data_IF_834521315229
#
_entry.id   IF_834521315229
#
_cell.length_a   1.000
_cell.length_b   1.000
_cell.length_c   1.000
_cell.angle_alpha   90.00
_cell.angle_beta   90.00
_cell.angle_gamma   90.00
#
_symmetry.space_group_name_H-M   'P 1'
#
loop_
_entity.id
_entity.type
_entity.pdbx_description
1 polymer ?
#
# COMPACT_ATOMS: atom_id res chain seq x y z
N UNK A 1 23.29 14.33 -0.47
CA UNK A 1 22.87 14.26 0.84
C UNK A 1 21.23 14.31 0.84
N UNK A 2 20.30 14.26 1.22
CA UNK A 2 19.13 14.44 1.25
C UNK A 2 19.01 15.14 2.55
N UNK A 3 18.39 16.17 2.44
CA UNK A 3 18.41 17.58 3.28
C UNK A 3 16.86 16.88 3.97
N UNK A 4 16.69 16.45 5.36
CA UNK A 4 15.59 16.73 6.26
C UNK A 4 14.93 17.51 6.20
N UNK A 5 13.64 17.61 5.09
CA UNK A 5 12.57 18.69 5.19
C UNK A 5 12.00 18.48 6.98
N UNK A 6 11.40 19.86 7.02
CA UNK A 6 11.17 19.71 8.33
C UNK A 6 9.61 19.59 8.26
N UNK A 7 9.37 18.32 8.99
CA UNK A 7 7.75 17.58 9.13
C UNK A 7 6.82 18.24 10.03
N UNK A 8 5.77 18.45 10.04
CA UNK A 8 4.66 18.92 10.87
C UNK A 8 4.19 17.56 11.30
N UNK A 9 4.59 17.77 12.96
CA UNK A 9 3.60 16.83 13.71
C UNK A 9 2.22 17.28 13.72
N UNK A 10 1.12 16.41 13.69
CA UNK A 10 -0.25 17.12 13.89
C UNK A 10 -1.30 15.82 14.54
N UNK A 11 -2.15 16.48 15.68
CA UNK A 11 -2.97 15.68 16.15
C UNK A 11 -4.59 15.78 15.48
N UNK A 12 -5.03 15.11 14.86
CA UNK A 12 -5.78 14.95 14.27
C UNK A 12 -7.02 13.71 14.54
N UNK A 13 -8.21 13.66 15.04
CA UNK A 13 -8.97 13.01 15.54
C UNK A 13 -8.64 12.17 16.56
N UNK A 14 -7.50 12.24 17.25
CA UNK A 14 -6.52 11.55 18.21
C UNK A 14 -5.43 10.33 17.22
N UNK A 15 -5.51 10.48 16.18
CA UNK A 15 -4.28 10.33 15.18
C UNK A 15 -2.92 11.12 14.83
N UNK A 16 -1.99 10.76 15.04
CA UNK A 16 -0.38 11.59 14.94
C UNK A 16 -0.64 11.61 13.56
N UNK A 17 -0.54 12.63 12.79
CA UNK A 17 -0.01 12.64 11.37
C UNK A 17 1.04 13.75 11.32
N UNK A 18 2.39 12.90 10.65
CA UNK A 18 3.27 13.60 10.11
C UNK A 18 3.02 14.22 8.94
N UNK A 19 3.10 15.65 8.52
CA UNK A 19 2.83 16.21 7.26
C UNK A 19 4.17 16.90 6.93
N UNK A 20 5.12 17.16 5.49
CA UNK A 20 5.90 17.60 4.84
C UNK A 20 6.24 19.20 4.91
N UNK A 21 4.89 19.60 5.21
CA UNK A 21 4.83 21.47 5.63
C UNK A 21 4.20 21.77 6.45
N UNK A 22 3.68 22.59 6.36
CA UNK A 22 2.55 23.35 7.71
C UNK A 22 1.20 23.17 6.57
N UNK A 23 0.40 22.80 7.22
CA UNK A 23 -0.79 22.10 5.77
C UNK A 23 -1.62 24.10 6.05
N UNK A 24 -2.45 23.81 4.84
CA UNK A 24 -3.38 24.47 4.74
C UNK A 24 -4.84 24.77 5.38
N UNK A 25 -5.37 25.39 5.94
CA UNK A 25 -6.56 25.03 6.59
C UNK A 25 -7.66 24.32 5.88
N UNK A 26 -7.97 24.12 4.13
CA UNK A 26 -8.30 23.25 3.70
C UNK A 26 -7.97 22.01 3.35
N UNK A 27 -6.65 21.44 3.96
CA UNK A 27 -6.05 20.54 4.52
C UNK A 27 -6.44 20.10 5.35
N UNK A 28 -6.29 20.65 6.30
CA UNK A 28 -6.58 20.43 8.14
C UNK A 28 -8.36 19.73 8.03
N UNK A 29 -9.01 20.83 7.33
CA UNK A 29 -10.02 20.39 6.92
C UNK A 29 -10.63 18.37 6.37
N UNK A 30 -9.64 18.79 5.61
CA UNK A 30 -10.05 17.16 4.62
C UNK A 30 -9.48 16.03 5.25
N UNK A 31 -8.19 16.57 5.95
CA UNK A 31 -7.56 15.44 6.77
C UNK A 31 -8.24 15.02 8.48
N UNK A 32 -8.95 15.68 8.83
CA UNK A 32 -10.22 15.79 9.57
C UNK A 32 -11.63 15.01 9.23
N UNK A 33 -11.84 15.25 7.71
CA UNK A 33 -12.98 14.45 7.63
C UNK A 33 -12.48 12.90 7.24
N UNK A 34 -11.21 12.92 6.73
CA UNK A 34 -10.84 11.47 6.63
C UNK A 34 -10.74 10.68 8.04
N UNK A 35 -9.96 11.13 8.69
CA UNK A 35 -9.78 10.34 9.70
C UNK A 35 -11.30 9.84 10.37
N UNK A 36 -11.90 10.96 10.55
CA UNK A 36 -13.41 10.78 11.10
C UNK A 36 -14.15 9.78 10.22
N UNK A 37 -14.05 9.76 9.08
CA UNK A 37 -15.16 8.88 7.91
C UNK A 37 -14.15 7.37 8.42
N UNK A 38 -13.07 7.03 8.48
CA UNK A 38 -11.82 5.77 8.52
C UNK A 38 -12.09 5.19 10.39
N UNK A 39 -12.60 6.25 10.76
CA UNK A 39 -12.78 5.81 12.72
C UNK A 39 -13.55 4.84 12.59
N UNK A 40 -15.17 5.64 11.68
CA UNK A 40 -16.77 5.35 11.67
C UNK A 40 -16.71 4.36 10.77
N UNK A 41 -16.24 3.82 9.97
CA UNK A 41 -16.08 2.67 8.98
C UNK A 41 -17.52 3.52 7.96
N UNK A 42 -17.55 4.85 7.56
CA UNK A 42 -18.04 5.36 6.69
C UNK A 42 -17.72 5.34 5.30
N UNK A 43 -18.70 5.71 4.58
CA UNK A 43 -17.86 6.48 3.25
C UNK A 43 -17.78 8.09 3.06
N UNK A 44 -16.66 8.94 2.48
CA UNK A 44 -16.91 9.98 2.91
C UNK A 44 -16.90 10.34 1.20
N UNK A 45 -17.92 11.41 0.77
CA UNK A 45 -17.28 12.18 -0.35
C UNK A 45 -16.91 13.85 0.29
N UNK A 46 -15.77 13.71 -0.61
CA UNK A 46 -14.39 15.37 -0.16
C UNK A 46 -14.75 15.85 -1.31
N UNK A 47 -15.06 17.06 -1.25
CA UNK A 47 -14.73 18.28 -2.00
C UNK A 47 -13.92 19.00 -2.01
N UNK A 48 -12.86 19.61 -2.98
CA UNK A 48 -11.90 20.86 -2.62
C UNK A 48 -11.13 21.05 -4.00
N UNK A 49 -10.96 22.62 -4.24
CA UNK A 49 -10.69 23.09 -5.02
C UNK A 49 -9.51 21.97 -5.47
N UNK A 50 -8.80 22.74 -7.02
CA UNK A 50 -8.05 22.23 -7.36
C UNK A 50 -6.29 22.57 -6.77
N UNK A 51 -5.14 21.94 -6.69
CA UNK A 51 -4.09 22.96 -6.37
C UNK A 51 -4.18 22.95 -5.21
N UNK A 52 -4.46 21.84 -4.25
CA UNK A 52 -4.76 22.38 -2.60
C UNK A 52 -4.07 21.54 -1.81
N UNK A 53 -3.37 20.58 -2.52
CA UNK A 53 -2.53 19.27 -2.19
C UNK A 53 -3.65 18.29 -1.52
N UNK A 54 -5.07 17.98 -2.05
CA UNK A 54 -5.80 16.84 -2.07
C UNK A 54 -5.09 15.22 -1.47
N UNK A 55 -3.74 14.83 -2.66
CA UNK A 55 -2.97 13.98 -2.73
C UNK A 55 -2.44 13.45 -1.52
N UNK A 56 -1.68 14.53 -0.93
CA UNK A 56 -0.91 14.33 0.34
C UNK A 56 -1.64 15.07 1.53
N UNK A 57 -2.71 15.22 1.29
CA UNK A 57 -3.28 14.92 2.86
C UNK A 57 -4.57 13.72 2.78
N UNK A 58 -4.37 13.18 1.40
CA UNK A 58 -5.32 11.96 1.57
C UNK A 58 -3.87 10.61 2.13
N UNK A 59 -3.29 11.05 1.36
CA UNK A 59 -1.80 9.64 1.86
C UNK A 59 -1.52 9.98 3.08
N UNK A 60 -1.52 11.42 3.70
CA UNK A 60 -0.76 11.16 5.20
C UNK A 60 -1.58 11.07 6.32
N UNK A 61 -3.08 11.40 5.81
CA UNK A 61 -4.20 10.83 6.90
C UNK A 61 -4.40 9.34 6.83
N UNK A 62 -4.54 8.75 5.78
CA UNK A 62 -4.74 7.37 5.46
C UNK A 62 -3.88 6.41 6.16
N UNK A 63 -2.35 6.57 5.76
CA UNK A 63 -1.10 6.08 6.53
C UNK A 63 -1.26 6.18 7.98
N UNK A 64 -1.20 7.57 8.62
CA UNK A 64 -1.20 7.58 9.68
C UNK A 64 -1.84 6.75 10.35
N UNK A 65 -3.59 6.94 10.06
CA UNK A 65 -4.40 6.17 10.67
C UNK A 65 -4.34 4.43 10.52
N UNK A 66 -3.80 4.12 9.30
CA UNK A 66 -3.20 2.84 8.78
C UNK A 66 -2.12 2.13 10.41
N UNK A 67 -1.14 3.11 10.14
CA UNK A 67 0.11 2.74 11.46
C UNK A 67 -0.74 2.75 12.75
N UNK A 68 -1.50 3.95 12.92
CA UNK A 68 -1.86 4.19 14.34
C UNK A 68 -2.78 2.69 14.45
N UNK A 69 -3.61 2.57 13.99
CA UNK A 69 -4.65 1.20 13.92
C UNK A 69 -3.60 0.03 14.17
N UNK A 70 -2.70 -0.23 13.54
CA UNK A 70 -1.90 -1.52 13.61
C UNK A 70 -1.09 -1.00 15.02
N UNK A 71 -0.23 -0.22 15.50
CA UNK A 71 0.44 -0.24 17.04
C UNK A 71 -0.76 -0.52 17.80
N UNK A 72 -2.24 -0.17 17.54
CA UNK A 72 -2.90 -0.02 18.22
C UNK A 72 -3.49 -1.82 18.80
N UNK A 73 -3.45 -2.63 17.81
CA UNK A 73 -3.44 -3.98 17.41
C UNK A 73 -2.42 -4.98 17.91
N UNK A 74 -1.12 -4.45 17.96
CA UNK A 74 -0.13 -5.25 18.68
C UNK A 74 -0.17 -5.20 20.29
N UNK A 75 -0.79 -3.54 20.56
CA UNK A 75 -0.56 -3.43 21.96
C UNK A 75 -1.53 -4.36 22.72
N UNK A 76 -2.53 -4.39 21.95
CA UNK A 76 -3.89 -5.02 21.93
C UNK A 76 -3.44 -6.85 22.37
N UNK A 77 -3.04 -7.34 21.56
CA UNK A 77 -2.26 -8.72 21.56
C UNK A 77 -1.75 -8.55 22.66
N UNK A 78 -0.41 -7.39 22.94
CA UNK A 78 0.57 -7.73 24.19
C UNK A 78 -0.18 -8.08 25.37
N UNK A 79 -1.20 -6.57 25.37
CA UNK A 79 -2.02 -7.15 26.68
C UNK A 79 -3.03 -8.66 26.93
N UNK A 80 -3.69 -9.32 26.15
CA UNK A 80 -4.23 -10.24 26.10
C UNK A 80 -2.92 -11.43 26.29
N UNK A 81 -2.41 -11.76 25.99
CA UNK A 81 -1.02 -12.58 25.95
C UNK A 81 -0.47 -12.55 27.55
N UNK A 82 -0.29 -10.98 28.06
CA UNK A 82 0.34 -10.39 29.62
C UNK A 82 -0.98 -11.53 30.58
N UNK A 83 -2.42 -10.79 30.40
CA UNK A 83 -3.62 -11.27 31.22
C UNK A 83 -3.46 -12.52 31.16
N UNK A 84 -2.96 -13.83 30.07
CA UNK A 84 -3.32 -15.41 30.04
C UNK A 84 -1.76 -15.94 30.58
N UNK A 85 -1.01 -14.79 31.65
CA UNK A 85 0.14 -15.73 32.35
C UNK A 85 -0.23 -15.78 33.55
N UNK A 86 -0.78 -14.43 34.06
CA UNK A 86 -1.15 -13.82 35.50
C UNK A 86 -2.11 -14.69 36.19
N UNK A 87 -2.63 -15.60 35.41
CA UNK A 87 -3.81 -16.74 35.15
C UNK A 87 -3.60 -17.90 35.70
N UNK A 88 -2.36 -18.15 35.77
CA UNK A 88 -1.58 -19.32 35.40
C UNK A 88 -1.45 -20.07 36.98
N UNK A 89 -1.56 -19.28 38.39
CA UNK A 89 -0.89 -19.94 39.41
C UNK A 89 -2.12 -19.90 40.16
N UNK A 90 -3.43 -19.85 40.00
CA UNK A 90 -4.29 -20.47 40.55
C UNK A 90 -5.81 -21.04 39.91
N UNK A 91 -6.07 -21.58 40.08
CA UNK A 91 -7.40 -22.80 39.43
C UNK A 91 -8.71 -21.96 39.82
N UNK A 92 -8.99 -21.71 38.55
CA UNK A 92 -10.78 -22.09 38.18
C UNK A 92 -10.76 -21.09 36.91
N UNK A 93 -11.77 -21.90 35.93
CA UNK A 93 -13.06 -21.30 35.51
C UNK A 93 -12.94 -21.35 34.01
N UNK A 94 -12.84 -22.57 33.15
CA UNK A 94 -13.01 -22.31 31.60
C UNK A 94 -14.04 -21.37 31.53
N UNK A 95 -14.05 -19.90 31.07
CA UNK A 95 -14.51 -19.47 30.07
C UNK A 95 -13.88 -19.12 28.59
N UNK A 96 -14.83 -20.35 27.85
CA UNK A 96 -14.82 -20.49 26.28
C UNK A 96 -15.04 -19.12 25.47
N UNK A 97 -14.14 -18.55 25.70
CA UNK A 97 -14.53 -16.83 24.91
C UNK A 97 -14.82 -17.01 23.30
N UNK A 98 -15.84 -16.68 22.73
CA UNK A 98 -15.97 -17.27 21.39
C UNK A 98 -15.10 -17.01 20.48
N UNK A 99 -15.11 -17.11 19.33
CA UNK A 99 -13.20 -16.74 18.63
C UNK A 99 -13.98 -15.33 18.04
N UNK A 100 -13.47 -14.48 19.09
CA UNK A 100 -13.88 -12.84 18.53
C UNK A 100 -12.55 -12.89 17.07
N UNK A 101 -13.06 -12.81 15.79
CA UNK A 101 -12.87 -12.15 14.81
C UNK A 101 -11.40 -11.45 15.02
N UNK A 102 -10.25 -11.34 14.55
CA UNK A 102 -9.10 -10.39 14.60
C UNK A 102 -9.19 -9.49 14.03
N UNK A 103 -9.27 -8.19 14.65
CA UNK A 103 -9.35 -6.84 13.26
C UNK A 103 -7.58 -6.90 12.58
N UNK A 104 -7.49 -6.79 11.66
CA UNK A 104 -6.86 -6.35 10.54
C UNK A 104 -6.48 -5.64 10.63
N UNK A 105 -5.05 -4.99 10.26
CA UNK A 105 -4.74 -3.65 9.31
C UNK A 105 -5.75 -3.83 8.22
N UNK A 106 -6.37 -3.03 7.74
CA UNK A 106 -6.86 -2.96 6.20
C UNK A 106 -5.65 -2.78 5.16
N UNK A 107 -6.23 -2.73 4.18
CA UNK A 107 -5.12 -2.04 3.04
C UNK A 107 -5.64 -1.80 2.02
N UNK A 108 -4.90 0.16 2.04
CA UNK A 108 -5.02 0.91 1.50
C UNK A 108 -5.24 0.64 -0.25
N UNK A 109 -6.02 0.99 -0.45
CA UNK A 109 -6.28 0.92 -2.25
C UNK A 109 -6.61 2.10 -2.87
N UNK A 110 -5.23 2.78 -3.64
CA UNK A 110 -5.18 4.33 -4.52
C UNK A 110 -5.91 4.02 -5.68
N UNK A 111 -7.40 4.95 -6.16
CA UNK A 111 -7.70 4.35 -7.01
C UNK A 111 -7.87 5.96 -7.93
N UNK A 112 -6.51 5.53 -9.34
CA UNK A 112 -6.65 6.52 -10.41
C UNK A 112 -7.17 6.59 -11.14
N UNK A 113 -7.31 7.71 -12.00
CA UNK A 113 -7.69 7.79 -13.71
C UNK A 113 -6.55 7.83 -14.35
N UNK A 114 -5.43 8.23 -14.70
CA UNK A 114 -4.72 8.85 -15.65
C UNK A 114 -2.56 7.77 -14.55
N UNK A 115 -2.04 7.27 -15.27
CA UNK A 115 -0.93 7.07 -14.91
C UNK A 115 0.09 8.18 -14.46
N UNK A 116 -0.25 9.60 -15.14
CA UNK A 116 0.11 10.74 -14.29
C UNK A 116 -0.02 11.04 -13.00
N UNK A 117 -1.34 10.50 -12.70
CA UNK A 117 -1.65 11.02 -11.48
C UNK A 117 -0.92 9.83 -10.40
N UNK A 118 -0.58 8.41 -10.75
CA UNK A 118 0.30 7.45 -10.16
C UNK A 118 1.26 7.80 -9.86
N UNK A 119 2.34 8.55 -10.73
CA UNK A 119 3.42 8.87 -10.65
C UNK A 119 3.45 9.90 -10.09
N UNK A 120 2.52 11.06 -9.88
CA UNK A 120 2.69 11.95 -8.59
C UNK A 120 2.17 11.55 -7.43
N UNK A 121 1.52 10.54 -7.15
CA UNK A 121 1.27 9.97 -5.99
C UNK A 121 2.72 9.16 -5.35
N UNK A 122 3.40 8.69 -6.24
CA UNK A 122 4.86 7.89 -6.15
C UNK A 122 5.58 9.11 -5.21
N UNK A 123 5.51 10.19 -6.59
CA UNK A 123 6.46 11.47 -5.90
C UNK A 123 6.21 11.71 -4.53
N UNK A 124 4.73 12.04 -4.66
CA UNK A 124 4.59 12.72 -3.14
C UNK A 124 4.56 11.70 -1.95
N UNK A 125 4.41 10.60 -2.05
CA UNK A 125 4.83 9.74 -0.92
C UNK A 125 6.22 9.43 -0.58
N UNK A 126 7.20 9.68 -1.63
CA UNK A 126 8.58 9.65 -1.52
C UNK A 126 9.25 11.47 -0.59
N UNK A 127 8.11 11.75 -0.20
CA UNK A 127 8.32 13.54 0.19
C UNK A 127 8.07 13.24 1.78
N UNK A 128 7.14 12.19 2.02
CA UNK A 128 6.75 12.34 3.17
C UNK A 128 7.56 11.32 4.10
N UNK A 129 7.31 11.38 5.55
CA UNK A 129 7.60 10.48 6.56
C UNK A 129 7.24 8.94 6.21
N UNK A 130 6.31 8.54 5.24
CA UNK A 130 6.02 7.30 5.53
C UNK A 130 6.13 6.71 4.08
N UNK A 131 7.62 7.38 3.20
CA UNK A 131 8.21 6.74 2.11
C UNK A 131 8.82 5.16 2.11
N UNK A 132 8.53 4.85 3.97
CA UNK A 132 9.10 3.33 3.98
C UNK A 132 7.93 2.45 3.61
N UNK A 133 6.64 2.72 3.94
CA UNK A 133 5.93 2.07 3.48
C UNK A 133 6.10 1.41 2.24
N UNK A 134 5.24 0.02 1.76
CA UNK A 134 5.67 -0.91 0.74
C UNK A 134 4.32 0.09 -0.42
N UNK A 135 4.44 0.55 -1.44
CA UNK A 135 3.45 0.62 -2.23
C UNK A 135 3.74 -0.77 -3.77
N UNK A 136 2.40 -0.70 -4.27
CA UNK A 136 2.37 -2.01 -5.24
C UNK A 136 1.95 -0.88 -6.34
N UNK A 137 2.05 -0.80 -7.46
CA UNK A 137 1.40 -0.32 -8.66
C UNK A 137 0.85 -1.15 -9.37
N UNK A 138 -0.24 -1.60 -9.73
CA UNK A 138 -1.46 -2.09 -10.65
C UNK A 138 -1.50 -0.95 -11.92
N UNK A 139 -1.07 -1.86 -12.98
CA UNK A 139 -1.17 -1.03 -14.25
C UNK A 139 -1.82 -2.52 -15.72
N UNK A 140 -1.59 -2.11 -16.62
CA UNK A 140 -2.14 -3.05 -18.01
C UNK A 140 -0.79 -3.30 -18.07
N UNK A 141 -0.76 -4.49 -18.74
CA UNK A 141 0.22 -5.27 -19.37
C UNK A 141 0.91 -4.98 -20.76
N UNK A 142 0.51 -3.40 -20.68
CA UNK A 142 1.05 -2.61 -22.16
C UNK A 142 1.95 -2.14 -21.50
N UNK A 143 1.78 -1.23 -19.82
CA UNK A 143 2.98 -0.77 -18.69
C UNK A 143 3.41 -1.46 -18.05
N UNK A 144 3.09 -2.79 -17.81
CA UNK A 144 3.73 -3.90 -16.96
C UNK A 144 4.69 -5.44 -17.21
N UNK A 145 4.58 -5.38 -18.74
CA UNK A 145 5.25 -6.44 -19.47
C UNK A 145 7.06 -6.42 -19.60
N UNK A 146 7.63 -7.09 -18.42
CA UNK A 146 9.01 -7.41 -19.13
C UNK A 146 9.69 -8.49 -19.95
N UNK A 147 8.68 -8.99 -20.88
CA UNK A 147 8.60 -10.27 -21.48
C UNK A 147 9.59 -9.36 -22.99
N UNK A 148 10.77 -10.03 -22.70
CA UNK A 148 11.73 -8.88 -24.29
C UNK A 148 10.78 -8.57 -25.38
N UNK A 149 10.16 -10.13 -25.94
CA UNK A 149 9.07 -10.23 -27.34
C UNK A 149 7.85 -9.76 -27.15
N UNK A 150 7.30 -9.44 -25.68
CA UNK A 150 6.01 -9.16 -25.97
C UNK A 150 5.97 -8.08 -25.64
N UNK A 151 6.71 -7.30 -24.56
CA UNK A 151 6.97 -5.98 -24.09
C UNK A 151 6.85 -5.10 -25.84
N UNK A 152 6.98 -5.70 -27.22
CA UNK A 152 7.40 -4.72 -28.05
C UNK A 152 6.20 -4.74 -28.73
N UNK A 153 5.11 -6.13 -28.94
CA UNK A 153 4.10 -6.75 -29.42
C UNK A 153 3.18 -5.49 -29.11
N UNK A 154 2.34 -5.03 -30.46
CA UNK A 154 0.87 -3.97 -30.24
C UNK A 154 -0.08 -5.19 -29.16
N UNK A 155 -0.11 -6.50 -29.51
CA UNK A 155 -1.34 -7.47 -28.37
C UNK A 155 -0.61 -8.05 -27.69
N UNK A 156 -0.22 -7.12 -26.97
CA UNK A 156 0.40 -7.95 -25.48
C UNK A 156 -0.48 -8.71 -24.10
N UNK A 157 -1.79 -8.19 -24.78
CA UNK A 157 -2.82 -9.56 -23.62
C UNK A 157 -2.69 -10.96 -24.56
N UNK A 158 -2.85 -10.42 -25.92
CA UNK A 158 -3.16 -12.31 -26.60
C UNK A 158 -1.47 -12.70 -26.32
N UNK A 159 -0.54 -12.45 -26.87
CA UNK A 159 0.73 -12.73 -27.12
C UNK A 159 1.56 -13.51 -25.62
N UNK A 160 1.06 -12.58 -24.05
CA UNK A 160 0.98 -13.07 -22.89
C UNK A 160 0.27 -14.72 -22.77
N UNK A 161 -1.40 -14.33 -23.31
CA UNK A 161 -2.03 -16.16 -22.98
C UNK A 161 -1.31 -16.75 -24.07
N UNK A 162 -0.41 -17.08 -25.42
CA UNK A 162 0.41 -17.74 -26.11
C UNK A 162 1.41 -18.37 -25.34
N UNK A 163 2.00 -16.78 -24.65
CA UNK A 163 4.25 -17.62 -24.07
C UNK A 163 3.41 -18.05 -22.97
N UNK A 164 1.93 -18.02 -22.41
CA UNK A 164 1.37 -18.75 -21.30
C UNK A 164 0.89 -20.21 -21.58
N UNK A 165 0.31 -20.30 -22.67
CA UNK A 165 0.34 -21.64 -23.29
C UNK A 165 1.40 -22.76 -23.78
N UNK A 166 2.67 -21.88 -24.20
CA UNK A 166 3.88 -22.23 -25.19
C UNK A 166 3.50 -22.66 -26.59
N UNK A 167 2.44 -21.50 -27.12
CA UNK A 167 2.46 -21.74 -28.83
C UNK A 167 2.96 -19.99 -29.02
N UNK A 168 3.97 -20.18 -29.01
CA UNK A 168 4.50 -19.22 -30.15
C UNK A 168 5.01 -19.11 -31.64
N UNK A 169 4.39 -18.24 -32.26
CA UNK A 169 4.23 -18.20 -34.41
C UNK A 169 6.14 -19.13 -34.35
N UNK A 170 6.73 -18.23 -33.85
CA UNK A 170 8.23 -18.61 -34.29
C UNK A 170 8.62 -19.69 -33.76
N UNK A 171 8.33 -19.97 -32.49
CA UNK A 171 9.31 -20.74 -31.91
C UNK A 171 8.19 -21.74 -30.65
N UNK A 172 7.88 -22.81 -31.05
CA UNK A 172 6.55 -23.38 -30.40
C UNK A 172 7.40 -24.21 -29.20
N UNK A 173 6.93 -24.44 -27.79
CA UNK A 173 7.60 -24.39 -26.88
C UNK A 173 8.83 -23.59 -25.73
N UNK A 174 8.05 -22.12 -26.50
CA UNK A 174 9.01 -20.88 -25.30
C UNK A 174 7.82 -20.37 -24.54
N UNK A 175 8.29 -20.89 -23.64
CA UNK A 175 7.27 -20.28 -22.18
C UNK A 175 7.74 -19.03 -21.61
N UNK A 176 6.50 -17.94 -21.12
CA UNK A 176 7.46 -16.93 -20.51
C UNK A 176 8.29 -17.36 -19.16
N UNK A 177 9.13 -16.70 -19.33
CA UNK A 177 10.73 -17.24 -17.78
C UNK A 177 9.80 -16.51 -16.34
N UNK A 178 9.58 -15.49 -16.85
CA UNK A 178 8.82 -14.48 -15.87
C UNK A 178 7.88 -15.12 -15.01
N UNK A 179 6.85 -15.71 -15.87
CA UNK A 179 5.34 -15.77 -15.54
C UNK A 179 6.16 -17.32 -14.51
N UNK A 180 6.47 -17.93 -15.11
CA UNK A 180 7.32 -19.64 -14.63
C UNK A 180 7.86 -19.58 -13.42
N UNK A 181 8.70 -18.49 -13.00
CA UNK A 181 9.52 -17.83 -11.97
C UNK A 181 9.14 -16.73 -11.22
N UNK A 182 7.51 -16.75 -11.33
CA UNK A 182 7.27 -15.24 -10.33
C UNK A 182 7.10 -15.26 -8.93
N UNK A 183 7.38 -16.68 -8.36
CA UNK A 183 7.65 -17.19 -6.98
C UNK A 183 8.75 -16.51 -6.69
N UNK A 184 10.17 -16.60 -7.67
CA UNK A 184 11.53 -16.72 -7.25
C UNK A 184 11.72 -15.04 -7.56
N UNK A 185 10.82 -14.25 -8.40
CA UNK A 185 10.70 -12.84 -8.58
C UNK A 185 10.03 -11.77 -7.50
N UNK A 186 10.50 -11.92 -6.15
CA UNK A 186 9.79 -11.54 -5.63
C UNK A 186 10.46 -10.16 -5.18
N UNK A 187 11.24 -9.61 -5.59
CA UNK A 187 12.02 -8.52 -5.56
C UNK A 187 12.76 -7.71 -6.52
N UNK A 188 13.07 -6.44 -6.70
CA UNK A 188 13.73 -6.05 -7.64
C UNK A 188 15.03 -6.75 -7.95
N UNK A 189 15.95 -7.00 -6.64
CA UNK A 189 17.22 -7.62 -6.56
C UNK A 189 17.15 -8.81 -7.75
N UNK A 190 16.01 -9.15 -7.55
CA UNK A 190 15.51 -11.05 -8.37
C UNK A 190 15.42 -10.65 -9.84
N UNK A 191 15.18 -9.50 -10.11
CA UNK A 191 14.63 -9.26 -11.34
C UNK A 191 16.13 -8.86 -12.06
N UNK A 192 17.22 -8.41 -11.44
CA UNK A 192 18.71 -7.76 -12.26
C UNK A 192 18.85 -9.13 -12.69
N UNK A 193 18.85 -10.10 -12.01
CA UNK A 193 19.61 -11.84 -12.33
C UNK A 193 18.89 -12.08 -13.60
N UNK A 194 17.60 -11.94 -13.74
CA UNK A 194 17.39 -11.84 -15.22
C UNK A 194 16.97 -10.61 -16.32
N UNK A 195 18.25 -10.37 -16.45
CA UNK A 195 18.85 -9.25 -17.60
C UNK A 195 17.78 -8.34 -17.22
N UNK A 196 17.18 -7.70 -16.49
CA UNK A 196 16.32 -6.47 -16.24
C UNK A 196 17.09 -5.88 -15.17
N UNK A 197 18.02 -4.35 -16.07
CA UNK A 197 18.82 -3.90 -15.42
C UNK A 197 18.20 -2.60 -14.92
N UNK A 198 17.02 -2.11 -15.87
CA UNK A 198 16.29 -0.76 -15.57
C UNK A 198 15.09 -0.94 -15.22
N UNK A 199 14.72 -1.13 -14.18
CA UNK A 199 13.43 -1.03 -13.55
C UNK A 199 13.20 0.34 -12.74
#
# INVERSE_FOLDING_TARGET
>A
MMEEKPHVELMIGGVKIHFPFKPYPSQLSMMSMIVKGLQRSEHCLLESPTGSGKTLSLLCSALAWQQDLAMRLQKKEELYEQSNVDCAEEECCSIEQPPKEKEKVPTIWFGTRTHKQIAQITHELATTQYRHVNMSILSSREHACIHPLNSQSKTKNEGCKELRKGIHPDLPGTHCIFYQNVNRLRSHASLKNCGITQA
#
